data_IF_790942352422
#
_entry.id   IF_790942352422
#
_cell.length_a   1.000
_cell.length_b   1.000
_cell.length_c   1.000
_cell.angle_alpha   90.00
_cell.angle_beta   90.00
_cell.angle_gamma   90.00
#
_symmetry.space_group_name_H-M   'P 1'
#
loop_
_entity.id
_entity.type
_entity.pdbx_description
1 polymer ?
#
# COMPACT_ATOMS: atom_id res chain seq x y z
N UNK A 1 12.42 -2.74 6.61
CA UNK A 1 11.04 -1.65 7.72
C UNK A 1 11.05 -0.33 7.84
N UNK A 2 12.49 0.03 9.02
CA UNK A 2 13.13 0.53 9.55
C UNK A 2 13.57 1.63 9.15
N UNK A 3 14.29 1.20 7.90
CA UNK A 3 14.65 2.15 7.11
C UNK A 3 13.46 3.37 6.06
N UNK A 4 13.21 2.03 5.90
CA UNK A 4 11.97 3.21 5.13
C UNK A 4 11.12 4.04 6.06
N UNK A 5 10.82 3.41 7.28
CA UNK A 5 10.30 4.75 7.92
C UNK A 5 11.18 6.26 8.40
N UNK A 6 12.64 5.77 8.62
CA UNK A 6 13.18 6.50 9.31
C UNK A 6 13.29 7.54 7.86
N UNK A 7 13.20 7.59 6.72
CA UNK A 7 13.59 8.56 6.03
C UNK A 7 11.61 9.37 5.06
N UNK A 8 11.10 8.59 6.02
CA UNK A 8 9.41 9.24 5.92
C UNK A 8 9.52 10.59 6.81
N UNK A 9 9.66 9.61 8.17
CA UNK A 9 10.14 10.70 9.02
C UNK A 9 11.15 11.80 9.13
N UNK A 10 12.07 11.27 8.79
CA UNK A 10 13.14 12.77 8.16
C UNK A 10 12.54 13.85 6.82
N UNK A 11 11.58 13.38 6.14
CA UNK A 11 11.34 13.98 5.15
C UNK A 11 10.10 14.56 5.75
N UNK A 12 9.12 14.55 6.31
CA UNK A 12 8.39 15.13 7.22
C UNK A 12 9.06 15.64 8.28
N UNK A 13 9.88 15.63 8.97
CA UNK A 13 10.10 16.71 10.10
C UNK A 13 11.03 17.93 9.23
N UNK A 14 12.08 17.86 8.12
CA UNK A 14 12.73 18.77 7.28
C UNK A 14 11.37 19.45 6.66
N UNK A 15 10.49 19.43 6.15
CA UNK A 15 9.61 19.77 5.32
C UNK A 15 8.98 20.80 6.09
N UNK A 16 8.52 19.96 7.18
CA UNK A 16 7.67 20.59 8.60
C UNK A 16 8.29 22.01 8.88
N UNK A 17 9.90 21.42 9.58
CA UNK A 17 10.45 22.58 10.15
C UNK A 17 11.07 23.89 8.78
N UNK A 18 10.65 23.58 8.12
CA UNK A 18 11.05 24.44 6.59
C UNK A 18 9.43 25.00 6.61
N UNK A 19 8.29 24.97 6.61
CA UNK A 19 7.34 25.51 7.15
C UNK A 19 7.14 26.05 8.01
N UNK A 20 7.52 25.73 9.37
CA UNK A 20 7.30 26.19 10.36
C UNK A 20 8.32 27.73 10.64
N UNK A 21 9.70 27.65 10.00
CA UNK A 21 10.21 28.27 10.33
C UNK A 21 9.61 29.30 9.83
N UNK A 22 9.56 29.53 8.03
CA UNK A 22 8.73 30.76 7.40
C UNK A 22 7.54 30.96 7.42
N UNK A 23 7.08 30.63 8.53
CA UNK A 23 6.02 30.87 9.20
C UNK A 23 4.92 30.61 7.49
N UNK A 24 4.69 29.56 6.87
CA UNK A 24 4.56 29.35 5.58
C UNK A 24 3.29 28.53 6.16
N UNK A 25 2.24 28.63 4.90
CA UNK A 25 0.93 27.32 4.80
C UNK A 25 1.02 26.19 3.85
N UNK A 26 0.71 25.26 3.42
CA UNK A 26 0.58 24.49 2.39
C UNK A 26 -0.04 25.20 1.07
N UNK A 27 -0.80 26.12 1.20
CA UNK A 27 -1.38 27.28 0.32
C UNK A 27 -0.21 27.84 -0.35
N UNK A 28 0.28 28.51 0.57
CA UNK A 28 1.84 29.11 -0.32
C UNK A 28 2.73 28.39 -0.66
N UNK A 29 3.23 27.18 -0.25
CA UNK A 29 4.26 26.35 -1.13
C UNK A 29 3.15 25.56 -2.50
N UNK A 30 2.14 25.75 -2.59
CA UNK A 30 1.58 25.06 -4.37
C UNK A 30 1.12 26.86 -4.90
N UNK A 31 1.04 27.91 -4.26
CA UNK A 31 1.11 29.07 -5.12
C UNK A 31 2.93 29.60 -5.01
N UNK A 32 3.57 29.10 -4.78
CA UNK A 32 5.41 29.17 -4.95
C UNK A 32 5.57 28.18 -5.57
N UNK A 33 4.79 27.37 -6.14
CA UNK A 33 5.24 25.98 -6.93
C UNK A 33 6.71 25.35 -7.12
N UNK A 34 6.14 24.92 -5.28
CA UNK A 34 6.77 24.06 -4.46
C UNK A 34 5.89 22.63 -4.37
N UNK A 35 5.17 22.04 -5.35
CA UNK A 35 4.13 21.33 -5.30
C UNK A 35 4.97 19.67 -4.86
N UNK A 36 5.87 19.46 -5.47
CA UNK A 36 6.94 18.72 -5.30
C UNK A 36 7.16 17.76 -3.59
N UNK A 37 7.75 19.36 -3.22
CA UNK A 37 7.68 18.83 -1.63
C UNK A 37 6.64 18.60 -1.14
N UNK A 38 5.15 19.36 -1.29
CA UNK A 38 4.04 19.10 -0.26
C UNK A 38 3.12 17.84 -0.48
N UNK A 39 3.72 17.48 -2.20
CA UNK A 39 3.12 15.72 -2.33
C UNK A 39 3.95 15.32 -1.85
N UNK A 40 4.94 15.12 -1.96
CA UNK A 40 6.28 14.62 -0.76
C UNK A 40 6.05 14.09 0.77
N UNK A 41 5.32 15.39 0.92
CA UNK A 41 4.58 15.61 2.79
C UNK A 41 3.81 14.50 2.67
N UNK A 42 2.97 14.79 2.03
CA UNK A 42 1.46 14.06 1.83
C UNK A 42 1.46 12.72 1.92
N UNK A 43 2.53 12.22 0.84
CA UNK A 43 2.57 10.76 0.58
C UNK A 43 3.79 10.07 1.38
N UNK A 44 4.35 11.08 2.45
CA UNK A 44 5.47 10.63 3.55
C UNK A 44 4.13 10.35 4.82
N UNK A 45 2.92 11.12 4.97
CA UNK A 45 2.28 10.90 6.09
C UNK A 45 1.37 9.74 5.94
N UNK A 46 0.85 9.63 4.23
CA UNK A 46 -0.02 8.17 4.15
C UNK A 46 1.05 7.10 4.53
N UNK A 47 2.14 7.09 4.38
CA UNK A 47 3.01 5.79 4.17
C UNK A 47 3.24 5.50 5.48
N UNK A 48 3.56 6.69 6.31
CA UNK A 48 3.70 7.10 7.95
C UNK A 48 2.66 6.05 8.38
N UNK A 49 1.70 6.69 8.06
CA UNK A 49 0.42 6.06 8.55
C UNK A 49 -0.35 4.52 8.52
N UNK A 50 0.29 3.84 7.22
CA UNK A 50 0.38 2.67 6.63
C UNK A 50 1.26 1.81 7.37
N UNK A 51 2.50 2.19 7.53
CA UNK A 51 3.54 1.71 8.46
C UNK A 51 3.33 1.43 9.44
N UNK A 52 2.83 2.17 10.36
CA UNK A 52 2.39 2.24 11.62
C UNK A 52 1.36 1.30 12.09
N UNK A 53 0.17 1.36 11.01
CA UNK A 53 -1.03 0.23 11.15
C UNK A 53 -0.29 -0.41 10.90
N UNK A 54 0.26 -1.20 9.85
CA UNK A 54 0.72 -2.23 9.35
C UNK A 54 1.43 -3.02 10.84
N UNK A 55 2.16 -2.53 11.42
CA UNK A 55 2.93 -3.09 12.21
C UNK A 55 2.27 -3.50 14.00
N UNK A 56 1.03 -2.58 14.21
CA UNK A 56 0.68 -2.37 15.29
C UNK A 56 -1.20 -3.31 14.79
N UNK A 57 -1.85 -3.38 13.45
CA UNK A 57 -2.55 -4.01 13.53
C UNK A 57 -2.90 -4.63 12.61
N UNK A 58 -1.88 -5.87 11.49
CA UNK A 58 -1.78 -6.77 10.67
C UNK A 58 -2.66 -7.35 10.60
N UNK A 59 -3.68 -7.74 9.84
CA UNK A 59 -4.75 -8.52 9.92
C UNK A 59 -4.96 -8.99 7.88
N UNK A 60 -5.75 -10.26 7.88
CA UNK A 60 -5.84 -10.27 6.34
C UNK A 60 -6.35 -9.39 5.52
N UNK A 61 -7.74 -8.64 5.98
CA UNK A 61 -7.80 -7.24 5.18
C UNK A 61 -7.36 -6.02 5.10
N UNK A 62 -6.15 -6.30 6.03
CA UNK A 62 -5.45 -4.94 5.55
C UNK A 62 -4.83 -4.42 4.42
N UNK A 63 -4.53 -5.22 3.04
CA UNK A 63 -4.07 -4.90 2.26
C UNK A 63 -4.93 -5.14 1.15
N UNK A 64 -6.28 -5.35 1.57
CA UNK A 64 -7.34 -5.21 0.39
C UNK A 64 -8.12 -4.19 0.55
N UNK A 65 -8.17 -3.93 -0.63
CA UNK A 65 -9.31 -2.59 -1.15
C UNK A 65 -10.48 -2.30 -1.72
N UNK A 66 -11.60 -1.99 -0.97
CA UNK A 66 -11.52 -0.98 -0.36
C UNK A 66 -11.06 -1.74 0.98
N UNK A 67 -10.60 -0.67 2.11
CA UNK A 67 -10.48 -1.03 3.41
C UNK A 67 -11.70 -1.55 4.19
N UNK A 68 -12.12 -2.48 4.67
CA UNK A 68 -13.28 -2.56 5.52
C UNK A 68 -12.92 -2.63 7.02
N UNK A 69 -13.61 -2.35 8.47
CA UNK A 69 -13.92 -3.03 9.93
C UNK A 69 -12.33 -3.03 10.42
N UNK A 70 -12.27 -3.80 10.64
CA UNK A 70 -10.79 -4.47 10.90
C UNK A 70 -8.91 -4.09 10.59
N UNK A 71 -9.89 -3.95 9.08
CA UNK A 71 -8.35 -3.06 8.33
C UNK A 71 -8.08 -1.78 8.55
N UNK A 72 -9.42 -0.60 9.06
CA UNK A 72 -9.09 0.32 9.21
C UNK A 72 -8.11 0.67 10.73
N UNK A 73 -7.08 2.22 10.31
CA UNK A 73 -5.57 2.40 10.63
C UNK A 73 -6.41 2.59 12.11
N UNK A 74 -5.71 2.25 13.09
CA UNK A 74 -6.14 2.73 14.76
C UNK A 74 -5.28 3.83 14.61
N UNK A 75 -4.13 4.14 14.42
CA UNK A 75 -3.49 5.71 14.67
C UNK A 75 -3.68 6.62 12.95
N UNK A 76 -4.77 7.29 13.41
CA UNK A 76 -5.35 8.18 11.95
C UNK A 76 -4.48 9.24 11.72
N UNK A 77 -3.70 9.36 12.52
CA UNK A 77 -3.05 10.85 12.05
C UNK A 77 -2.69 11.22 10.86
N UNK A 78 -1.70 9.99 10.50
CA UNK A 78 -1.07 10.19 8.74
C UNK A 78 -2.00 10.12 8.40
N UNK A 79 -3.26 9.75 8.11
CA UNK A 79 -4.06 9.45 6.93
C UNK A 79 -5.00 10.89 7.05
N UNK A 80 -5.20 11.69 8.26
CA UNK A 80 -5.71 12.57 8.39
C UNK A 80 -5.30 13.87 7.80
N UNK A 81 -3.55 14.46 7.96
CA UNK A 81 -2.92 14.84 7.76
C UNK A 81 -2.28 15.11 5.93
N UNK A 82 -2.40 13.80 5.67
CA UNK A 82 -2.31 13.37 4.03
C UNK A 82 -3.85 13.51 3.55
N UNK A 83 -5.26 13.58 4.24
CA UNK A 83 -6.75 14.71 3.32
C UNK A 83 -5.92 15.98 3.20
N UNK A 84 -5.98 16.04 4.24
CA UNK A 84 -5.81 17.55 4.67
C UNK A 84 -4.86 18.45 3.44
N UNK A 85 -3.45 18.17 3.29
CA UNK A 85 -2.74 18.10 2.16
C UNK A 85 -3.42 17.92 0.78
N UNK A 86 -3.41 16.53 0.47
CA UNK A 86 -4.27 15.98 -1.03
C UNK A 86 -5.41 17.11 -0.99
N UNK A 87 -6.10 17.82 0.17
CA UNK A 87 -7.42 18.33 -0.37
C UNK A 87 -7.57 19.26 -1.09
N UNK A 88 -6.25 19.95 -0.77
CA UNK A 88 -5.59 21.54 -0.77
C UNK A 88 -4.73 21.33 -2.44
N UNK A 89 -4.45 20.11 -2.55
CA UNK A 89 -3.35 20.11 -4.27
C UNK A 89 -4.59 19.50 -4.76
N UNK A 90 -5.78 18.99 -4.77
CA UNK A 90 -6.50 18.38 -5.60
C UNK A 90 -7.20 19.86 -5.86
N UNK A 91 -7.70 20.99 -4.83
CA UNK A 91 -8.22 22.03 -5.36
C UNK A 91 -7.88 22.61 -6.28
N UNK A 92 -6.15 22.65 -6.54
CA UNK A 92 -5.51 23.55 -7.12
C UNK A 92 -4.99 22.83 -8.37
N UNK A 93 -4.91 21.40 -8.46
CA UNK A 93 -3.94 20.79 -9.12
C UNK A 93 -4.99 19.43 -9.28
N UNK A 94 -6.11 19.39 -10.03
CA UNK A 94 -7.54 18.39 -10.19
C UNK A 94 -7.11 17.35 -11.18
N UNK A 95 -5.88 16.55 -10.71
CA UNK A 95 -5.47 15.17 -11.28
C UNK A 95 -6.15 13.76 -10.85
N UNK A 96 -5.93 12.82 -11.46
CA UNK A 96 -6.82 11.46 -11.30
C UNK A 96 -5.77 11.12 -9.94
N UNK A 97 -4.52 11.36 -9.93
CA UNK A 97 -3.96 10.74 -9.09
C UNK A 97 -3.67 11.24 -7.73
N UNK A 98 -4.27 12.34 -7.46
CA UNK A 98 -4.49 13.06 -6.42
C UNK A 98 -5.65 12.58 -5.50
N UNK A 99 -6.57 12.60 -6.85
CA UNK A 99 -8.19 12.39 -5.97
C UNK A 99 -7.72 10.68 -5.52
N UNK A 100 -7.23 9.93 -6.18
CA UNK A 100 -7.34 8.38 -5.89
C UNK A 100 -6.43 8.61 -4.17
N UNK A 101 -5.17 9.04 -4.17
CA UNK A 101 -4.61 9.11 -3.11
C UNK A 101 -5.53 9.83 -2.04
N UNK A 102 -6.20 11.21 -2.12
CA UNK A 102 -6.92 11.40 -1.17
C UNK A 102 -7.99 10.19 -1.01
N UNK A 103 -8.63 9.84 -1.55
CA UNK A 103 -9.50 8.62 -1.32
C UNK A 103 -9.01 7.53 -0.63
N UNK A 104 -7.79 7.27 -0.95
CA UNK A 104 -7.20 5.62 -0.26
C UNK A 104 -6.98 6.82 1.02
N UNK A 105 -6.35 7.90 1.46
CA UNK A 105 -6.03 8.78 2.91
C UNK A 105 -8.16 8.32 3.47
N UNK A 106 -8.99 8.32 2.83
CA UNK A 106 -10.38 8.16 3.49
C UNK A 106 -10.92 6.53 3.48
N UNK A 107 -10.31 5.88 2.55
CA UNK A 107 -10.46 4.83 3.12
C UNK A 107 -9.41 4.20 4.36
N UNK A 108 -8.17 4.89 4.54
CA UNK A 108 -7.89 3.90 5.40
C UNK A 108 -8.58 4.23 7.12
N UNK A 109 -9.09 5.79 7.02
CA UNK A 109 -10.06 6.20 8.19
C UNK A 109 -11.43 5.46 8.27
N UNK A 110 -11.93 4.92 7.38
CA UNK A 110 -13.42 4.24 6.87
C UNK A 110 -14.19 5.00 6.39
N UNK A 111 -13.93 6.76 6.63
CA UNK A 111 -14.49 7.61 5.77
C UNK A 111 -15.13 7.21 4.57
N UNK A 112 -14.20 6.91 3.22
CA UNK A 112 -15.19 6.20 1.92
C UNK A 112 -16.13 5.60 2.18
N UNK A 113 -16.87 5.15 0.93
CA UNK A 113 -17.43 6.57 0.34
C UNK A 113 -18.42 7.05 0.77
N UNK A 114 -18.85 7.22 2.14
CA UNK A 114 -20.22 7.68 2.65
C UNK A 114 -19.49 9.45 3.22
N UNK A 115 -18.55 9.75 3.83
CA UNK A 115 -18.28 10.62 4.52
C UNK A 115 -17.31 11.34 3.50
N UNK A 116 -16.83 10.94 2.14
CA UNK A 116 -15.88 11.83 1.25
C UNK A 116 -16.92 12.93 0.38
N UNK A 117 -16.45 14.27 0.78
CA UNK A 117 -17.36 15.23 -0.49
C UNK A 117 -17.36 14.74 -1.73
N UNK A 118 -18.72 14.60 -2.16
CA UNK A 118 -18.99 14.30 -3.65
C UNK A 118 -17.90 15.02 -4.62
N UNK A 119 -17.46 15.76 -4.98
CA UNK A 119 -16.16 16.45 -5.62
C UNK A 119 -15.31 15.91 -5.57
N UNK A 120 -14.54 15.05 -4.40
CA UNK A 120 -13.44 14.02 -4.26
C UNK A 120 -13.56 12.50 -4.44
N UNK A 121 -15.19 12.35 -4.30
CA UNK A 121 -15.31 10.78 -4.42
C UNK A 121 -14.98 9.89 -5.54
N UNK A 122 -14.25 9.02 -5.45
CA UNK A 122 -14.13 8.33 -6.52
C UNK A 122 -15.48 7.15 -6.59
N UNK A 123 -16.42 6.78 -7.27
CA UNK A 123 -17.18 5.91 -7.16
C UNK A 123 -16.59 5.04 -8.11
N UNK A 124 -16.41 4.09 -7.37
CA UNK A 124 -16.13 2.56 -7.38
C UNK A 124 -17.50 1.90 -8.57
N UNK A 125 -17.50 1.55 -9.56
CA UNK A 125 -18.62 0.69 -10.01
C UNK A 125 -18.83 -0.21 -9.49
N UNK A 126 -20.11 -0.84 -8.79
CA UNK A 126 -20.46 -1.78 -8.47
C UNK A 126 -19.95 -2.66 -9.72
N UNK A 127 -19.20 -3.90 -8.67
CA UNK A 127 -18.44 -4.71 -9.89
C UNK A 127 -18.90 -6.04 -9.18
N UNK A 128 -20.75 -5.84 -9.76
CA UNK A 128 -21.67 -6.81 -9.48
C UNK A 128 -21.34 -7.45 -11.03
N UNK A 129 -19.83 -7.52 -10.88
CA UNK A 129 -20.19 -8.61 -12.14
C UNK A 129 -19.92 -9.46 -11.77
N UNK A 130 -21.73 -10.92 -12.46
CA UNK A 130 -21.99 -11.67 -11.95
C UNK A 130 -20.70 -12.47 -12.21
N UNK A 131 -20.11 -12.86 -10.76
CA UNK A 131 -19.00 -13.58 -11.04
C UNK A 131 -19.06 -14.61 -11.47
N UNK A 132 -18.80 -15.23 -12.26
CA UNK A 132 -18.45 -16.66 -12.28
C UNK A 132 -17.64 -17.05 -11.28
N UNK A 133 -18.30 -17.92 -10.58
CA UNK A 133 -17.66 -18.35 -9.07
C UNK A 133 -16.59 -18.70 -9.18
N UNK A 134 -15.20 -18.25 -9.98
CA UNK A 134 -13.88 -18.66 -9.57
C UNK A 134 -13.68 -19.55 -8.24
N UNK A 135 -14.17 -20.82 -8.08
CA UNK A 135 -13.88 -21.32 -6.64
C UNK A 135 -12.12 -21.00 -5.65
N UNK A 136 -12.72 -20.42 -4.74
CA UNK A 136 -11.38 -20.14 -3.99
C UNK A 136 -10.32 -20.60 -3.85
N UNK A 137 -8.91 -20.61 -4.08
CA UNK A 137 -7.79 -21.14 -3.82
C UNK A 137 -7.60 -21.86 -2.79
N UNK A 138 -7.09 -22.90 -2.62
CA UNK A 138 -6.95 -23.24 -1.10
C UNK A 138 -5.54 -23.00 -1.21
N UNK A 139 -5.31 -22.68 -0.18
CA UNK A 139 -3.18 -22.40 0.78
C UNK A 139 -3.20 -24.01 1.05
N UNK A 140 -2.14 -24.36 0.54
CA UNK A 140 -1.55 -25.81 0.86
C UNK A 140 -0.15 -25.87 0.99
N UNK A 141 0.25 -24.69 0.79
CA UNK A 141 2.32 -24.31 1.00
C UNK A 141 2.68 -24.95 2.10
N UNK A 142 1.60 -24.67 3.28
CA UNK A 142 2.36 -25.22 4.69
C UNK A 142 2.06 -27.37 4.65
N UNK A 143 1.41 -27.35 3.97
CA UNK A 143 0.78 -28.67 4.12
C UNK A 143 2.08 -29.48 2.54
N UNK A 144 2.67 -29.27 1.20
CA UNK A 144 3.18 -29.32 0.66
C UNK A 144 4.31 -28.75 1.33
N UNK A 145 5.39 -28.06 3.01
CA UNK A 145 6.37 -27.68 2.85
C UNK A 145 6.93 -27.00 2.08
N UNK A 146 6.46 -26.34 1.00
CA UNK A 146 6.66 -25.46 0.21
C UNK A 146 6.56 -23.89 0.94
N UNK A 147 5.90 -23.71 1.90
CA UNK A 147 5.90 -22.35 2.57
C UNK A 147 6.79 -21.87 2.91
N UNK A 148 6.88 -20.41 2.33
CA UNK A 148 7.82 -19.82 2.73
C UNK A 148 8.01 -18.32 3.27
N UNK A 149 9.02 -17.84 4.23
CA UNK A 149 8.46 -16.40 5.20
C UNK A 149 9.82 -15.64 3.74
N UNK A 150 9.27 -14.33 3.62
CA UNK A 150 10.58 -13.25 2.92
C UNK A 150 9.53 -12.43 2.00
N UNK A 151 10.57 -11.35 1.63
CA UNK A 151 10.16 -10.24 0.14
C UNK A 151 9.75 -10.80 -0.91
N UNK A 152 8.34 -11.18 -0.93
CA UNK A 152 8.29 -11.71 -2.37
C UNK A 152 8.89 -11.53 -3.71
N UNK A 153 9.43 -12.14 -4.53
CA UNK A 153 9.92 -11.87 -5.66
C UNK A 153 8.85 -12.54 -6.89
N UNK A 154 9.43 -12.54 -7.90
CA UNK A 154 8.92 -14.00 -8.85
C UNK A 154 8.76 -15.40 -8.79
N UNK A 155 7.97 -15.86 -9.06
CA UNK A 155 7.47 -17.18 -9.27
C UNK A 155 7.85 -17.79 -10.68
N UNK A 156 8.57 -19.07 -11.35
CA UNK A 156 8.67 -19.63 -12.13
C UNK A 156 8.03 -20.76 -12.11
N UNK A 157 7.05 -21.53 -12.88
CA UNK A 157 6.79 -23.20 -12.95
C UNK A 157 7.07 -23.68 -14.45
N UNK A 158 8.18 -24.71 -14.26
CA UNK A 158 8.83 -25.42 -15.35
C UNK A 158 8.72 -26.65 -14.85
N UNK A 159 9.36 -27.54 -15.47
CA UNK A 159 10.21 -28.86 -15.57
C UNK A 159 11.60 -28.63 -15.45
N UNK A 160 11.86 -28.48 -14.40
CA UNK A 160 13.34 -28.09 -14.53
C UNK A 160 14.73 -28.67 -14.66
N UNK A 161 14.17 -30.37 -14.26
CA UNK A 161 14.96 -31.76 -14.42
C UNK A 161 14.41 -32.53 -15.53
N UNK A 162 13.49 -32.03 -16.23
CA UNK A 162 13.16 -32.44 -17.41
C UNK A 162 12.53 -34.12 -16.57
N UNK A 163 12.01 -34.09 -15.76
CA UNK A 163 11.23 -35.82 -15.49
C UNK A 163 9.76 -35.47 -15.73
N UNK A 164 8.91 -34.39 -16.59
CA UNK A 164 7.75 -34.57 -16.94
C UNK A 164 7.07 -34.23 -15.61
N UNK A 165 7.17 -33.60 -14.67
CA UNK A 165 6.91 -33.08 -13.52
C UNK A 165 7.13 -31.62 -13.35
N UNK A 166 6.25 -30.79 -13.10
CA UNK A 166 6.03 -29.21 -13.12
C UNK A 166 6.98 -28.42 -11.49
N UNK A 167 8.39 -28.08 -11.69
CA UNK A 167 8.50 -27.46 -10.39
C UNK A 167 8.15 -26.24 -9.89
N UNK A 168 8.48 -25.64 -9.31
CA UNK A 168 8.73 -24.56 -8.65
C UNK A 168 9.76 -23.85 -8.64
N UNK A 169 10.47 -22.57 -8.94
CA UNK A 169 11.34 -21.65 -8.69
C UNK A 169 11.06 -20.55 -8.23
N UNK A 170 11.27 -20.17 -6.69
CA UNK A 170 10.90 -18.91 -5.94
C UNK A 170 11.90 -17.75 -5.92
N UNK A 171 11.83 -16.33 -6.09
CA UNK A 171 12.54 -15.48 -5.84
C UNK A 171 12.31 -14.72 -4.85
N UNK A 172 13.00 -13.65 -3.88
CA UNK A 172 13.04 -13.01 -2.97
C UNK A 172 13.79 -11.35 -3.72
N UNK A 173 12.92 -10.58 -3.27
CA UNK A 173 13.83 -9.28 -3.02
C UNK A 173 14.57 -9.03 -1.86
N UNK A 174 14.51 -10.00 -0.75
CA UNK A 174 15.33 -10.07 0.14
C UNK A 174 16.85 -10.14 0.12
N UNK A 175 17.82 -9.26 0.17
CA UNK A 175 19.04 -9.22 0.22
C UNK A 175 20.05 -10.11 0.62
N UNK A 176 19.33 -10.75 1.59
CA UNK A 176 19.73 -12.27 2.68
C UNK A 176 19.33 -13.35 1.79
N UNK A 177 17.83 -13.00 1.73
CA UNK A 177 17.17 -14.33 0.98
C UNK A 177 17.57 -14.94 -0.41
N UNK A 178 17.82 -16.52 -0.44
CA UNK A 178 17.99 -16.95 -1.39
C UNK A 178 17.22 -17.74 -2.17
N UNK A 179 17.18 -17.56 -3.60
CA UNK A 179 16.13 -18.19 -4.23
C UNK A 179 15.96 -19.43 -4.00
N UNK A 180 14.82 -19.96 -4.34
CA UNK A 180 14.60 -21.62 -3.78
C UNK A 180 14.10 -22.31 -5.24
N UNK A 181 14.67 -23.53 -5.33
CA UNK A 181 14.09 -24.41 -5.94
C UNK A 181 13.23 -25.48 -5.26
N UNK A 182 11.93 -25.72 -5.58
CA UNK A 182 11.05 -26.60 -5.51
C UNK A 182 10.94 -27.81 -6.32
N UNK A 183 11.71 -29.05 -6.38
CA UNK A 183 11.41 -30.50 -7.35
C UNK A 183 10.09 -30.89 -6.81
N UNK A 184 9.54 -31.48 -7.74
CA UNK A 184 7.92 -31.56 -7.58
C UNK A 184 8.60 -33.68 -7.94
N UNK A 185 8.12 -34.14 -7.37
CA UNK A 185 8.06 -35.83 -7.35
C UNK A 185 6.99 -36.39 -7.38
N UNK A 186 6.98 -37.72 -7.35
CA UNK A 186 5.24 -38.25 -7.32
C UNK A 186 4.52 -38.79 -6.04
N UNK A 187 5.66 -37.92 -4.92
CA UNK A 187 4.84 -38.23 -3.53
C UNK A 187 5.35 -36.73 -3.38
N UNK A 188 5.10 -35.39 -3.98
CA UNK A 188 4.89 -33.89 -3.60
C UNK A 188 6.48 -33.44 -3.60
N UNK A 189 6.24 -32.54 -3.08
CA UNK A 189 7.46 -31.13 -3.49
C UNK A 189 8.55 -31.47 -2.08
#
# INVERSE_FOLDING_TARGET
ITLACYDMDKSINEIETFITTRQLTYQDLIRKNLLPYIDLLAISYLRLGEVNNCQNNHNSYSCILPLKDQAFHIDVNGSKKAIEIYTQIYEKFPKDNYKWLLNLAHMTIGEHPSNVPERYRINYPNWNIEQKKIKAFKEVSLKLGIAQDGLSGGVSIDDFNNDGLLDIFITSYGMSDQSKLYTNTSNGF
#
